data_IF_995893645180
#
_entry.id   IF_995893645180
#
_cell.length_a   1.000
_cell.length_b   1.000
_cell.length_c   1.000
_cell.angle_alpha   90.00
_cell.angle_beta   90.00
_cell.angle_gamma   90.00
#
_symmetry.space_group_name_H-M   'P 1'
#
loop_
_entity.id
_entity.type
_entity.pdbx_description
1 polymer ?
#
# COMPACT_ATOMS: atom_id res chain seq x y z
N UNK A 1 7.90 -19.43 11.68
CA UNK A 1 8.05 -18.87 9.96
C UNK A 1 7.08 -18.38 9.62
N UNK A 2 6.33 -17.48 10.78
CA UNK A 2 4.86 -16.14 10.80
C UNK A 2 5.63 -14.99 9.38
N UNK A 3 6.32 -14.74 8.83
CA UNK A 3 6.52 -13.54 8.56
C UNK A 3 6.88 -13.89 6.76
N UNK A 4 6.47 -15.48 6.37
CA UNK A 4 6.50 -16.07 5.06
C UNK A 4 4.85 -15.44 4.57
N UNK A 5 3.83 -15.04 5.04
CA UNK A 5 2.82 -14.83 3.97
C UNK A 5 2.76 -12.92 3.69
N UNK A 6 2.25 -12.99 2.52
CA UNK A 6 2.38 -11.46 2.15
C UNK A 6 1.22 -10.68 2.57
N UNK A 7 1.71 -9.56 2.81
CA UNK A 7 0.65 -8.59 3.19
C UNK A 7 -0.82 -8.78 2.11
N UNK A 8 -2.15 -8.33 2.88
CA UNK A 8 -3.31 -8.43 1.83
C UNK A 8 -3.64 -7.05 1.38
N UNK A 9 -4.12 -7.21 0.49
CA UNK A 9 -4.78 -5.92 0.16
C UNK A 9 -5.22 -5.09 0.72
N UNK A 10 -6.22 -6.07 1.73
CA UNK A 10 -6.93 -4.54 2.91
C UNK A 10 -6.19 -4.02 3.62
N UNK A 11 -4.71 -4.79 3.92
CA UNK A 11 -4.36 -4.68 5.35
C UNK A 11 -3.19 -3.04 4.41
N UNK A 12 -2.97 -3.21 3.20
CA UNK A 12 -2.29 -2.06 2.33
C UNK A 12 -3.29 -0.73 2.16
N UNK A 13 -4.68 -1.63 2.03
CA UNK A 13 -5.44 -0.04 1.86
C UNK A 13 -5.55 0.43 3.27
N UNK A 14 -5.94 -0.41 4.37
CA UNK A 14 -6.24 0.26 5.87
C UNK A 14 -5.28 1.25 5.91
N UNK A 15 -4.07 1.04 6.05
CA UNK A 15 -2.16 1.87 6.07
C UNK A 15 -2.58 3.04 5.23
N UNK A 16 -3.00 2.95 3.86
CA UNK A 16 -3.27 4.63 3.17
C UNK A 16 -4.05 4.91 3.82
N UNK A 17 -5.26 4.78 4.06
CA UNK A 17 -6.93 5.22 4.23
C UNK A 17 -6.79 5.78 6.26
N UNK A 18 -5.40 5.55 6.72
CA UNK A 18 -5.15 5.57 8.12
C UNK A 18 -4.56 6.51 8.28
N UNK A 19 -4.01 7.22 7.35
CA UNK A 19 -3.13 8.31 6.90
C UNK A 19 -3.87 10.08 6.79
N UNK A 20 -3.37 10.85 7.31
CA UNK A 20 -4.41 11.96 7.37
C UNK A 20 -4.41 12.44 6.32
N UNK A 21 -3.77 12.18 5.20
CA UNK A 21 -4.44 12.71 3.91
C UNK A 21 -4.75 11.50 3.07
N UNK A 22 -4.89 10.51 3.08
CA UNK A 22 -5.44 9.23 2.63
C UNK A 22 -4.61 8.97 1.23
N UNK A 23 -2.71 9.30 1.63
CA UNK A 23 -1.72 9.50 1.14
C UNK A 23 -0.40 8.85 2.22
N UNK A 24 0.15 8.08 1.45
CA UNK A 24 1.73 7.60 2.31
C UNK A 24 2.72 7.29 1.52
N UNK A 25 3.62 7.73 2.15
CA UNK A 25 5.12 7.89 1.62
C UNK A 25 5.30 6.34 1.55
N UNK A 26 5.76 5.94 -0.07
CA UNK A 26 6.47 4.60 -0.33
C UNK A 26 7.43 3.92 0.72
N UNK A 27 8.58 4.81 0.95
CA UNK A 27 9.19 4.04 1.64
C UNK A 27 8.32 3.44 3.09
N UNK A 28 8.42 4.98 3.99
CA UNK A 28 7.30 4.64 4.95
C UNK A 28 6.05 3.62 5.23
N UNK A 29 5.53 3.38 4.14
CA UNK A 29 4.16 2.32 3.78
C UNK A 29 5.22 0.81 3.78
N UNK A 30 6.43 0.67 2.81
CA UNK A 30 6.88 -0.53 2.93
C UNK A 30 8.06 -1.04 4.54
N UNK A 31 8.30 -0.09 5.23
CA UNK A 31 9.17 -0.22 6.45
C UNK A 31 7.96 -0.58 7.52
N UNK A 32 6.82 -0.09 7.71
CA UNK A 32 5.58 -0.69 8.20
C UNK A 32 5.11 -1.79 8.27
N UNK A 33 5.18 -2.39 6.81
CA UNK A 33 4.86 -3.74 6.35
C UNK A 33 5.78 -4.58 6.70
N UNK A 34 6.89 -4.18 6.21
CA UNK A 34 8.12 -5.32 6.01
C UNK A 34 8.79 -5.04 8.35
N UNK A 35 7.90 -4.53 8.94
CA UNK A 35 7.44 -4.84 10.52
C UNK A 35 7.21 -6.27 10.86
N UNK A 36 6.07 -6.36 10.13
CA UNK A 36 5.70 -7.63 10.10
C UNK A 36 5.64 -9.00 8.93
N UNK A 37 6.17 -8.57 7.67
CA UNK A 37 6.01 -9.10 6.63
C UNK A 37 7.75 -9.28 6.34
N UNK A 38 8.10 -10.58 5.46
CA UNK A 38 9.28 -10.15 5.02
C UNK A 38 9.22 -9.19 3.62
N UNK A 39 10.65 -8.03 3.25
CA UNK A 39 10.30 -7.25 2.38
C UNK A 39 10.15 -7.79 0.75
N UNK A 40 10.50 -9.65 0.75
CA UNK A 40 10.00 -10.27 -0.36
C UNK A 40 8.88 -10.01 -0.58
N UNK A 41 8.23 -10.47 0.39
CA UNK A 41 6.52 -10.83 0.25
C UNK A 41 5.47 -9.22 0.31
N UNK A 42 6.03 -7.92 0.95
CA UNK A 42 5.95 -6.86 0.90
C UNK A 42 5.83 -6.08 -0.36
N UNK A 43 6.95 -6.98 -1.07
CA UNK A 43 7.25 -6.06 -2.79
C UNK A 43 6.07 -6.55 -3.64
N UNK A 44 6.48 -8.29 -3.42
CA UNK A 44 5.24 -8.97 -4.33
C UNK A 44 3.64 -8.68 -3.92
N UNK A 45 2.89 -7.89 -2.76
CA UNK A 45 1.69 -7.73 -2.36
C UNK A 45 1.45 -6.48 -2.78
N UNK A 46 2.50 -5.19 -3.00
CA UNK A 46 2.10 -3.81 -3.67
C UNK A 46 2.28 -4.22 -5.36
N UNK A 47 3.33 -4.90 -5.30
CA UNK A 47 3.25 -5.24 -6.90
C UNK A 47 1.66 -5.52 -7.97
N UNK A 48 1.31 -6.82 -6.79
CA UNK A 48 -0.35 -7.03 -6.71
C UNK A 48 -1.49 -5.90 -7.26
N UNK A 49 -0.88 -5.14 -5.72
CA UNK A 49 -1.88 -3.99 -5.33
C UNK A 49 -2.27 -2.95 -6.76
N UNK A 50 -1.04 -2.94 -7.32
CA UNK A 50 -0.43 -2.23 -8.87
C UNK A 50 -1.19 -2.90 -9.50
N UNK A 51 -0.65 -3.68 -10.06
CA UNK A 51 -1.68 -4.92 -11.01
C UNK A 51 -3.19 -4.51 -11.06
N UNK A 52 -3.57 -4.62 -9.66
CA UNK A 52 -5.09 -5.02 -9.62
C UNK A 52 -6.10 -3.90 -9.16
N UNK A 53 -4.82 -2.19 -9.27
CA UNK A 53 -5.53 -0.69 -9.65
C UNK A 53 -6.04 -0.85 -8.02
N UNK A 54 -5.47 -1.42 -7.34
CA UNK A 54 -6.04 -0.84 -6.12
C UNK A 54 -5.33 0.73 -5.56
N UNK A 55 -4.15 0.83 -5.79
CA UNK A 55 -3.52 1.52 -5.27
C UNK A 55 -2.50 2.21 -6.28
N UNK A 56 -1.90 3.54 -6.37
CA UNK A 56 -1.08 4.37 -7.58
C UNK A 56 -0.06 5.07 -6.84
N UNK A 57 0.54 6.10 -7.89
CA UNK A 57 1.41 6.92 -7.04
C UNK A 57 0.42 8.45 -7.88
N UNK A 58 0.44 9.39 -7.15
CA UNK A 58 0.03 10.56 -7.32
C UNK A 58 1.49 11.51 -7.85
N UNK A 59 1.16 12.70 -8.12
CA UNK A 59 2.01 13.62 -9.00
C UNK A 59 3.19 13.57 -7.82
N UNK A 60 2.93 13.56 -6.61
CA UNK A 60 3.77 13.83 -5.19
C UNK A 60 4.94 13.08 -4.71
N UNK A 61 4.35 11.48 -5.77
CA UNK A 61 5.09 10.32 -5.50
C UNK A 61 4.84 9.40 -4.11
N UNK A 62 3.39 10.05 -3.58
CA UNK A 62 2.61 9.05 -2.66
C UNK A 62 1.89 8.20 -3.27
N UNK A 63 1.78 6.86 -2.33
CA UNK A 63 1.34 5.80 -2.65
C UNK A 63 -0.67 6.64 -1.79
N UNK A 64 -1.17 6.48 -3.32
CA UNK A 64 -2.84 6.45 -2.65
C UNK A 64 -4.19 5.58 -3.45
N UNK A 65 -4.75 5.36 -2.71
CA UNK A 65 -6.42 4.29 -2.89
C UNK A 65 -7.19 4.51 -3.87
N UNK A 66 -6.81 3.65 -5.02
CA UNK A 66 -7.50 4.26 -6.85
C UNK A 66 -8.96 4.47 -6.27
N UNK A 67 -9.69 4.02 -5.74
CA UNK A 67 -10.87 4.02 -5.02
C UNK A 67 -11.94 5.64 -4.73
N UNK A 68 -10.32 5.93 -3.84
CA UNK A 68 -10.02 7.32 -3.50
C UNK A 68 -10.64 8.19 -4.27
N UNK A 69 -9.61 7.78 -5.60
CA UNK A 69 -9.59 9.56 -7.07
C UNK A 69 -10.77 9.57 -7.94
N UNK A 70 -12.05 8.38 -7.42
CA UNK A 70 -12.94 8.22 -8.49
C UNK A 70 -14.09 8.98 -7.63
N UNK A 71 -14.21 9.20 -6.40
CA UNK A 71 -14.82 10.22 -5.58
C UNK A 71 -14.43 12.07 -5.71
N UNK A 72 -13.44 12.28 -5.83
CA UNK A 72 -12.39 13.25 -6.31
C UNK A 72 -12.58 14.32 -7.53
N UNK A 73 -13.18 13.59 -8.54
CA UNK A 73 -13.47 13.70 -9.50
C UNK A 73 -14.60 14.32 -10.49
#
# INVERSE_FOLDING_TARGET
MENDVPPQDEEILALISSSEQGSIDPRVLIETLSGNHETKNVIEALQRALERRKITLDPDGMVVALDHLAEAA
#
